data_IF_413726713569
#
_entry.id   IF_413726713569
#
_cell.length_a   1.000
_cell.length_b   1.000
_cell.length_c   1.000
_cell.angle_alpha   90.00
_cell.angle_beta   90.00
_cell.angle_gamma   90.00
#
_symmetry.space_group_name_H-M   'P 1'
#
loop_
_entity.id
_entity.type
_entity.pdbx_description
1 polymer ?
#
# COMPACT_ATOMS: atom_id res chain seq x y z
N UNK A 1 7.25 19.28 -5.30
CA UNK A 1 8.48 18.28 -5.79
C UNK A 1 8.76 18.52 -7.03
N UNK A 2 10.16 18.86 -7.65
CA UNK A 2 10.06 19.01 -9.07
C UNK A 2 9.94 18.04 -9.89
N UNK A 3 9.78 16.92 -9.11
CA UNK A 3 9.34 15.71 -10.09
C UNK A 3 7.86 15.45 -10.61
N UNK A 4 7.12 16.63 -10.07
CA UNK A 4 5.83 16.91 -10.10
C UNK A 4 5.57 17.65 -11.05
N UNK A 5 6.38 18.61 -11.45
CA UNK A 5 5.98 19.77 -12.36
C UNK A 5 5.88 20.01 -13.67
N UNK A 6 4.91 20.09 -14.45
CA UNK A 6 4.87 19.84 -15.80
C UNK A 6 5.62 20.69 -16.73
N UNK A 7 6.55 19.74 -17.40
CA UNK A 7 7.10 20.43 -18.78
C UNK A 7 6.10 21.62 -19.53
N UNK A 8 6.78 22.77 -19.58
CA UNK A 8 6.26 24.03 -20.89
C UNK A 8 6.31 23.69 -21.86
N UNK A 9 7.60 22.61 -22.18
CA UNK A 9 8.01 22.26 -23.67
C UNK A 9 8.98 21.07 -23.85
N UNK A 10 8.88 20.12 -25.00
CA UNK A 10 9.57 19.14 -24.82
C UNK A 10 10.63 18.94 -24.02
N UNK A 11 11.08 17.71 -23.32
CA UNK A 11 12.34 17.51 -22.61
C UNK A 11 13.63 17.42 -23.52
N UNK A 12 13.78 17.34 -24.65
CA UNK A 12 14.88 17.52 -25.24
C UNK A 12 15.17 18.72 -25.56
N UNK A 13 14.43 19.81 -25.81
CA UNK A 13 14.40 21.16 -25.87
C UNK A 13 15.26 22.22 -24.06
N UNK A 14 14.41 21.13 -23.02
CA UNK A 14 14.82 21.86 -22.18
C UNK A 14 16.36 21.31 -21.58
N UNK A 15 16.46 20.42 -22.00
CA UNK A 15 17.92 19.62 -21.66
C UNK A 15 18.74 20.43 -22.67
N UNK A 16 18.44 20.85 -23.79
CA UNK A 16 19.22 21.70 -24.64
C UNK A 16 19.51 23.26 -24.17
N UNK A 17 18.45 23.42 -23.33
CA UNK A 17 18.58 25.05 -23.01
C UNK A 17 19.04 25.10 -21.69
N UNK A 18 19.26 23.98 -21.28
CA UNK A 18 19.81 23.51 -19.45
C UNK A 18 21.20 23.41 -19.95
N UNK A 19 21.76 22.92 -21.14
CA UNK A 19 22.96 22.26 -21.24
C UNK A 19 23.49 23.91 -21.51
N UNK A 20 22.68 24.97 -22.28
CA UNK A 20 23.55 26.30 -22.88
C UNK A 20 23.50 27.03 -21.16
N UNK A 21 22.80 26.60 -20.53
CA UNK A 21 22.78 27.70 -18.94
C UNK A 21 24.14 27.03 -18.33
N UNK A 22 24.60 26.03 -18.36
CA UNK A 22 25.44 25.02 -17.41
C UNK A 22 27.25 25.70 -18.67
N UNK A 23 26.42 25.91 -19.80
CA UNK A 23 27.65 26.24 -20.19
C UNK A 23 27.84 27.45 -19.96
N UNK A 24 27.03 28.46 -19.81
CA UNK A 24 27.00 30.29 -19.85
C UNK A 24 27.29 30.65 -18.56
N UNK A 25 27.18 29.45 -17.53
CA UNK A 25 27.55 29.35 -16.14
C UNK A 25 28.67 28.37 -15.31
N UNK A 26 29.77 28.73 -16.55
CA UNK A 26 31.19 27.73 -16.14
C UNK A 26 30.26 26.13 -15.43
N UNK A 27 29.45 25.65 -15.40
CA UNK A 27 29.58 24.42 -14.86
C UNK A 27 28.67 24.62 -13.33
N UNK A 28 28.54 25.74 -12.90
CA UNK A 28 28.48 26.26 -11.28
C UNK A 28 27.05 27.70 -11.58
N UNK A 29 25.71 26.76 -12.31
CA UNK A 29 24.87 27.54 -12.07
C UNK A 29 24.33 28.11 -10.47
N UNK A 30 24.13 29.42 -10.35
CA UNK A 30 23.17 29.91 -9.05
C UNK A 30 22.38 29.24 -8.42
N UNK A 31 21.86 29.40 -6.92
CA UNK A 31 20.68 28.82 -7.01
C UNK A 31 19.28 29.78 -7.36
N UNK A 32 19.71 30.58 -7.75
CA UNK A 32 18.86 31.79 -8.35
C UNK A 32 18.60 31.80 -10.00
N UNK A 33 19.74 31.30 -10.16
CA UNK A 33 19.84 30.71 -11.77
C UNK A 33 18.95 29.47 -11.94
N UNK A 34 19.15 28.47 -11.52
CA UNK A 34 18.49 27.45 -11.19
C UNK A 34 16.91 27.64 -11.13
N UNK A 35 16.65 28.43 -9.82
CA UNK A 35 15.57 28.97 -9.59
C UNK A 35 14.58 29.13 -11.30
N UNK A 36 15.35 30.71 -11.58
CA UNK A 36 14.71 31.21 -12.73
C UNK A 36 14.80 29.81 -13.76
N UNK A 37 15.68 29.36 -14.03
CA UNK A 37 15.37 27.91 -15.25
C UNK A 37 14.02 27.05 -14.56
N UNK A 38 13.87 26.93 -13.62
CA UNK A 38 12.59 25.92 -13.67
C UNK A 38 11.37 26.86 -13.35
N UNK A 39 11.10 27.99 -13.36
CA UNK A 39 9.94 29.25 -13.31
C UNK A 39 10.31 29.12 -14.75
N UNK A 40 10.80 29.57 -15.81
CA UNK A 40 11.09 29.66 -16.90
C UNK A 40 10.10 28.44 -17.98
N UNK A 41 10.65 27.40 -17.53
CA UNK A 41 10.61 26.04 -18.19
C UNK A 41 9.45 25.04 -17.23
N UNK A 42 9.15 25.27 -16.20
CA UNK A 42 7.75 24.21 -15.64
C UNK A 42 6.80 25.18 -15.33
N UNK A 43 5.62 24.56 -15.23
CA UNK A 43 4.95 24.94 -14.56
C UNK A 43 4.73 24.35 -12.70
N UNK A 44 4.59 24.89 -11.60
CA UNK A 44 4.07 24.08 -10.25
C UNK A 44 3.48 22.87 -10.52
N UNK A 45 4.16 22.29 -9.16
CA UNK A 45 3.53 21.51 -8.82
C UNK A 45 2.03 21.34 -8.44
N UNK A 46 1.03 20.15 -9.15
CA UNK A 46 -0.06 20.38 -9.12
C UNK A 46 -1.27 20.99 -10.45
N UNK A 47 -0.97 21.77 -11.23
CA UNK A 47 -0.98 22.26 -12.11
C UNK A 47 -1.83 21.74 -13.28
N UNK A 48 -1.81 19.70 -13.12
CA UNK A 48 -2.31 18.92 -14.02
C UNK A 48 -4.08 19.38 -13.49
N UNK A 49 -4.16 19.46 -12.24
CA UNK A 49 -5.87 19.40 -11.86
C UNK A 49 -6.56 20.70 -11.87
N UNK A 50 -7.71 20.16 -12.27
CA UNK A 50 -8.77 21.52 -12.38
C UNK A 50 -9.85 20.86 -10.89
N UNK A 51 -10.24 22.00 -10.78
CA UNK A 51 -11.54 21.56 -9.56
C UNK A 51 -12.72 20.94 -9.59
N UNK A 52 -12.96 20.19 -8.81
CA UNK A 52 -13.92 19.15 -9.07
C UNK A 52 -14.46 18.80 -7.50
N UNK A 53 -16.00 18.94 -7.82
CA UNK A 53 -16.79 17.99 -6.51
C UNK A 53 -17.26 17.05 -6.53
N UNK A 54 -17.13 15.98 -6.16
CA UNK A 54 -18.03 14.50 -6.27
C UNK A 54 -19.51 14.96 -5.86
N UNK A 55 -19.98 14.15 -6.88
CA UNK A 55 -21.76 14.01 -7.75
C UNK A 55 -22.36 13.50 -6.51
N UNK A 56 -22.07 12.74 -6.17
CA UNK A 56 -22.56 11.99 -5.17
C UNK A 56 -22.52 12.18 -3.92
N UNK A 57 -21.20 13.01 -3.21
CA UNK A 57 -21.32 13.74 -1.63
C UNK A 57 -22.77 14.40 -1.59
N UNK A 58 -23.30 13.60 -0.25
CA UNK A 58 -24.37 14.31 0.68
C UNK A 58 -23.70 14.32 1.69
N UNK A 59 -24.32 16.20 2.10
CA UNK A 59 -23.96 16.10 3.90
C UNK A 59 -24.53 15.63 5.12
N UNK A 60 -25.63 13.97 4.59
CA UNK A 60 -25.71 13.40 5.54
C UNK A 60 -25.95 12.13 5.26
N UNK A 61 -25.14 11.45 5.12
CA UNK A 61 -24.98 9.76 4.87
C UNK A 61 -24.88 8.92 5.99
N UNK A 62 -26.16 7.76 5.91
CA UNK A 62 -26.31 6.70 6.87
C UNK A 62 -25.20 6.40 8.22
N UNK A 63 -24.14 6.65 7.73
CA UNK A 63 -23.16 6.33 8.87
C UNK A 63 -23.39 6.93 10.28
N UNK A 64 -23.33 8.70 9.60
CA UNK A 64 -23.54 9.34 10.74
C UNK A 64 -24.74 9.19 11.60
N UNK A 65 -26.04 8.55 11.65
CA UNK A 65 -27.30 8.74 12.21
C UNK A 65 -26.80 7.45 13.33
N UNK A 66 -25.84 6.57 13.05
CA UNK A 66 -25.25 5.57 14.11
C UNK A 66 -24.53 5.87 14.70
N UNK A 67 -23.75 7.67 15.12
CA UNK A 67 -23.29 7.86 15.93
C UNK A 67 -24.04 8.64 17.22
N UNK A 68 -23.86 7.87 17.82
CA UNK A 68 -25.12 8.65 19.18
C UNK A 68 -24.36 9.79 19.71
N UNK A 69 -22.87 9.71 20.24
CA UNK A 69 -21.72 10.45 20.73
C UNK A 69 -22.04 11.83 20.02
N UNK A 70 -22.38 13.07 20.44
CA UNK A 70 -22.75 14.20 19.63
C UNK A 70 -21.26 14.92 19.08
N UNK A 71 -19.78 14.95 20.75
CA UNK A 71 -18.66 15.11 19.73
C UNK A 71 -17.83 14.26 18.67
N UNK A 72 -18.40 12.53 18.49
CA UNK A 72 -17.59 11.74 17.72
C UNK A 72 -18.58 12.13 16.12
N UNK A 73 -20.14 12.15 16.33
CA UNK A 73 -20.95 12.38 15.15
C UNK A 73 -20.13 14.19 14.86
N UNK A 74 -19.96 15.06 15.24
CA UNK A 74 -19.19 16.22 14.83
C UNK A 74 -17.99 16.45 14.23
N UNK A 75 -17.32 14.93 14.48
CA UNK A 75 -15.96 14.83 13.95
C UNK A 75 -16.30 13.79 13.08
N UNK A 76 -17.21 13.19 13.01
CA UNK A 76 -17.30 11.95 11.43
C UNK A 76 -17.80 13.20 10.63
N UNK A 77 -18.81 14.41 10.89
CA UNK A 77 -19.19 15.00 9.75
C UNK A 77 -18.09 15.79 8.86
N UNK A 78 -17.08 16.60 10.00
CA UNK A 78 -15.84 17.46 9.59
C UNK A 78 -14.77 16.21 8.67
N UNK A 79 -14.85 14.79 8.71
CA UNK A 79 -13.91 13.81 8.21
C UNK A 79 -14.58 13.62 6.71
N UNK A 80 -16.05 13.31 6.93
CA UNK A 80 -16.84 13.31 5.78
C UNK A 80 -16.76 14.80 4.81
N UNK A 81 -16.92 15.92 5.06
CA UNK A 81 -16.62 16.92 4.32
C UNK A 81 -15.06 17.21 3.58
N UNK A 82 -14.35 16.22 4.02
CA UNK A 82 -12.58 16.20 3.60
C UNK A 82 -12.96 15.58 2.65
N UNK A 83 -13.54 14.80 2.19
CA UNK A 83 -13.84 13.92 0.68
C UNK A 83 -13.18 15.04 -0.30
N UNK A 84 -14.37 16.27 -0.12
CA UNK A 84 -14.75 17.41 -1.15
C UNK A 84 -12.90 18.13 -1.39
N UNK A 85 -12.41 17.83 -0.29
CA UNK A 85 -10.92 18.63 -0.73
C UNK A 85 -9.92 17.54 -1.09
N UNK A 86 -10.10 16.08 -0.93
CA UNK A 86 -9.34 15.55 -1.33
C UNK A 86 -9.40 15.24 -3.10
N UNK A 87 -10.66 15.39 -3.22
CA UNK A 87 -10.68 14.98 -4.74
C UNK A 87 -9.93 15.41 -5.60
N UNK A 88 -9.52 14.87 -6.86
CA UNK A 88 -8.66 15.40 -7.88
C UNK A 88 -9.07 14.97 -9.19
N UNK A 89 -9.49 15.53 -10.28
CA UNK A 89 -9.46 15.46 -11.15
C UNK A 89 -8.80 15.55 -12.45
N UNK A 90 -8.17 15.34 -13.12
CA UNK A 90 -7.24 15.85 -14.33
C UNK A 90 -7.26 16.54 -15.68
N UNK A 91 -6.93 17.46 -15.80
CA UNK A 91 -7.36 18.45 -16.92
C UNK A 91 -7.66 18.08 -18.11
N UNK A 92 -8.05 18.53 -19.36
CA UNK A 92 -7.72 17.64 -20.69
C UNK A 92 -6.33 17.93 -21.46
N UNK A 93 -5.82 18.86 -20.78
CA UNK A 93 -4.12 18.82 -21.38
C UNK A 93 -3.56 17.75 -20.75
N UNK A 94 -3.88 17.18 -19.65
CA UNK A 94 -3.17 16.03 -18.99
C UNK A 94 -3.00 15.13 -20.46
N UNK A 95 -4.40 14.92 -20.75
CA UNK A 95 -4.16 13.52 -21.75
C UNK A 95 -3.69 14.00 -23.05
N UNK A 96 -3.74 15.27 -23.77
CA UNK A 96 -3.63 15.46 -24.69
C UNK A 96 -1.95 15.52 -25.23
N UNK A 97 -1.46 16.02 -23.58
CA UNK A 97 0.50 16.09 -23.58
C UNK A 97 0.67 15.46 -22.54
N UNK A 98 0.52 14.26 -22.50
CA UNK A 98 0.79 13.27 -21.50
C UNK A 98 2.38 13.31 -21.56
N UNK A 99 2.93 13.56 -22.21
CA UNK A 99 4.29 13.51 -22.79
C UNK A 99 4.86 14.79 -22.12
N UNK A 100 4.36 15.39 -21.42
CA UNK A 100 5.33 16.23 -20.66
C UNK A 100 4.63 16.61 -19.18
N UNK A 101 4.11 15.90 -18.71
CA UNK A 101 3.37 15.48 -17.27
C UNK A 101 4.40 14.28 -16.63
N UNK A 102 4.65 14.20 -15.55
CA UNK A 102 5.25 12.84 -14.51
C UNK A 102 3.69 11.84 -14.39
N UNK A 103 2.54 12.62 -13.94
CA UNK A 103 1.10 12.28 -13.61
C UNK A 103 0.73 10.73 -14.80
N UNK A 104 -0.01 10.01 -14.22
CA UNK A 104 -0.28 9.01 -15.51
C UNK A 104 -1.80 9.48 -15.54
N UNK A 105 -2.44 9.32 -16.75
CA UNK A 105 -3.61 10.17 -17.14
C UNK A 105 -4.34 8.95 -16.83
N UNK A 106 -5.91 8.84 -16.13
CA UNK A 106 -6.71 8.33 -15.53
C UNK A 106 -8.26 8.97 -16.47
N UNK A 107 -9.02 8.02 -16.70
CA UNK A 107 -10.44 8.50 -16.89
C UNK A 107 -11.33 9.48 -16.08
N UNK A 108 -11.21 8.72 -14.92
CA UNK A 108 -12.40 9.44 -13.65
C UNK A 108 -11.66 10.23 -12.24
N UNK A 109 -11.98 11.29 -11.81
CA UNK A 109 -11.47 11.64 -10.52
C UNK A 109 -11.26 10.77 -9.62
N UNK A 110 -10.00 10.80 -9.23
CA UNK A 110 -9.65 10.11 -7.68
C UNK A 110 -10.02 11.24 -6.30
N UNK A 111 -9.57 10.30 -5.69
CA UNK A 111 -9.17 10.77 -3.70
C UNK A 111 -8.02 10.26 -3.63
N UNK A 112 -7.34 11.31 -3.13
CA UNK A 112 -5.78 10.99 -2.62
C UNK A 112 -5.60 11.13 -1.01
N UNK A 113 -4.78 10.59 -0.84
CA UNK A 113 -3.82 10.74 0.61
C UNK A 113 -4.47 11.82 1.50
N UNK A 114 -3.50 12.73 0.57
CA UNK A 114 -3.89 14.62 1.17
C UNK A 114 -2.37 15.06 1.31
N UNK A 115 -2.24 16.20 1.78
CA UNK A 115 -0.68 16.78 2.04
C UNK A 115 0.00 17.40 0.44
N UNK A 116 0.87 16.31 0.55
CA UNK A 116 2.09 16.15 -0.40
C UNK A 116 1.47 15.38 -1.60
N UNK A 117 0.63 14.61 -1.33
CA UNK A 117 0.62 13.29 -2.43
C UNK A 117 -0.50 14.02 -3.15
N UNK A 118 -0.72 14.31 -3.90
CA UNK A 118 -1.19 14.56 -5.38
C UNK A 118 -2.09 13.55 -6.24
N UNK A 119 -1.76 12.39 -6.40
CA UNK A 119 -1.74 11.37 -6.77
C UNK A 119 -2.37 10.21 -6.51
N UNK A 120 -3.21 9.39 -7.13
CA UNK A 120 -3.68 7.98 -6.66
C UNK A 120 -2.53 6.78 -5.53
N UNK A 121 -2.58 6.72 -4.72
CA UNK A 121 -1.62 5.90 -4.47
C UNK A 121 -2.34 4.24 -4.28
N UNK A 122 -1.76 3.27 -4.27
CA UNK A 122 -2.29 1.90 -4.51
C UNK A 122 -2.69 1.45 -3.24
N UNK A 123 -2.24 1.14 -2.37
CA UNK A 123 -2.82 0.27 -1.49
C UNK A 123 -3.59 1.51 -0.49
N UNK A 124 -3.15 2.67 -0.01
CA UNK A 124 -4.38 3.89 0.70
C UNK A 124 -5.64 3.97 -0.11
N UNK A 125 -5.88 3.55 -1.17
CA UNK A 125 -7.04 3.74 -2.30
C UNK A 125 -8.16 2.35 -1.86
N UNK A 126 -7.40 1.44 -0.79
CA UNK A 126 -8.31 0.56 -0.23
C UNK A 126 -8.95 1.25 0.70
N UNK A 127 -8.53 1.63 1.87
CA UNK A 127 -9.07 2.83 3.06
C UNK A 127 -10.00 3.58 2.68
N UNK A 128 -9.37 4.60 1.46
CA UNK A 128 -10.12 5.57 0.89
C UNK A 128 -11.57 4.71 0.42
N UNK A 129 -11.62 3.85 -0.81
CA UNK A 129 -12.50 3.10 -0.80
C UNK A 129 -13.73 2.87 0.43
N UNK A 130 -12.84 2.29 1.11
CA UNK A 130 -13.71 1.74 2.16
C UNK A 130 -14.54 2.76 2.70
N UNK A 131 -14.04 4.03 2.95
CA UNK A 131 -14.27 5.04 3.78
C UNK A 131 -15.72 5.74 2.88
N UNK A 132 -15.56 6.04 1.76
CA UNK A 132 -16.24 6.45 0.74
C UNK A 132 -17.61 5.71 0.60
N UNK A 133 -17.20 4.43 0.53
CA UNK A 133 -18.87 3.59 0.30
C UNK A 133 -19.52 3.71 1.95
N UNK A 134 -19.09 3.69 2.89
CA UNK A 134 -19.78 4.30 3.95
C UNK A 134 -20.32 5.99 4.11
N UNK A 135 -19.31 6.58 3.71
CA UNK A 135 -20.40 7.71 2.95
C UNK A 135 -21.23 7.85 1.64
N UNK A 136 -21.39 6.93 1.54
CA UNK A 136 -22.64 6.51 0.10
C UNK A 136 -22.30 6.75 -0.89
N UNK A 137 -20.53 7.31 -1.34
CA UNK A 137 -19.97 7.54 -2.75
C UNK A 137 -19.65 6.44 -3.48
N UNK A 138 -20.67 5.96 -4.16
CA UNK A 138 -20.85 4.51 -4.81
C UNK A 138 -20.43 5.11 -6.26
N UNK A 139 -20.76 5.81 -7.10
CA UNK A 139 -19.75 6.90 -8.24
C UNK A 139 -18.72 7.23 -8.40
N UNK A 140 -17.84 7.57 -7.27
CA UNK A 140 -17.15 8.25 -7.23
C UNK A 140 -16.03 6.79 -6.85
N UNK A 141 -16.66 5.63 -6.31
CA UNK A 141 -15.74 4.84 -6.44
C UNK A 141 -15.67 3.62 -7.54
N UNK A 142 -17.09 3.51 -7.94
CA UNK A 142 -17.14 2.82 -9.34
C UNK A 142 -15.77 3.53 -10.49
N UNK A 143 -15.57 5.27 -10.30
CA UNK A 143 -14.61 6.08 -11.19
C UNK A 143 -13.19 5.16 -10.84
N UNK A 144 -13.12 4.98 -9.51
CA UNK A 144 -11.43 5.28 -9.21
C UNK A 144 -11.23 3.84 -9.45
N UNK A 145 -12.30 2.67 -9.51
CA UNK A 145 -12.10 1.42 -9.70
C UNK A 145 -11.60 0.97 -11.42
N UNK A 146 -12.39 2.17 -12.22
CA UNK A 146 -12.29 2.17 -13.18
C UNK A 146 -11.00 2.24 -13.86
N UNK A 147 -10.42 3.59 -13.14
CA UNK A 147 -9.34 3.96 -13.09
C UNK A 147 -8.22 2.58 -13.36
N UNK A 148 -8.06 2.07 -12.04
CA UNK A 148 -7.10 0.92 -11.54
C UNK A 148 -7.72 -0.51 -12.87
N UNK A 149 -8.55 -0.57 -13.51
CA UNK A 149 -8.81 -0.94 -14.50
C UNK A 149 -8.23 -0.35 -15.73
N UNK A 150 -8.20 0.66 -16.18
CA UNK A 150 -7.47 0.77 -17.19
C UNK A 150 -5.69 1.18 -17.31
N UNK A 151 -5.53 1.12 -15.64
CA UNK A 151 -4.09 0.73 -15.26
C UNK A 151 -3.42 -0.16 -15.46
N UNK A 152 -4.00 -0.99 -14.90
CA UNK A 152 -3.82 -2.78 -15.78
C UNK A 152 -3.79 -3.23 -16.76
N UNK A 153 -4.74 -2.63 -17.83
CA UNK A 153 -4.65 -3.08 -19.21
C UNK A 153 -3.98 -2.16 -19.99
N UNK A 154 -3.20 -0.98 -19.62
CA UNK A 154 -2.52 -1.04 -19.93
C UNK A 154 -1.24 -1.24 -19.60
N UNK A 155 -0.93 -1.45 -18.37
CA UNK A 155 0.74 -1.37 -17.64
C UNK A 155 0.79 -2.93 -17.63
N UNK A 156 -0.35 -3.81 -17.05
CA UNK A 156 -0.09 -5.01 -16.48
C UNK A 156 -0.08 -4.90 -14.65
N UNK A 157 -0.16 -3.98 -14.22
CA UNK A 157 0.16 -3.75 -12.41
C UNK A 157 -0.91 -2.73 -12.49
N UNK A 158 -0.96 -2.60 -11.16
CA UNK A 158 -1.11 -0.90 -10.28
C UNK A 158 0.29 -0.61 -9.77
N UNK A 159 0.68 0.31 -10.45
CA UNK A 159 1.86 1.48 -9.96
C UNK A 159 1.59 1.57 -8.46
N UNK A 160 2.64 2.26 -7.20
CA UNK A 160 2.95 2.30 -5.98
C UNK A 160 1.87 4.02 -6.16
N UNK A 161 2.05 4.66 -6.74
CA UNK A 161 1.38 5.78 -7.55
C UNK A 161 1.14 6.26 -8.99
N UNK A 162 -0.11 7.27 -9.15
CA UNK A 162 -0.12 7.52 -10.34
C UNK A 162 1.03 8.65 -10.92
N UNK A 163 2.73 7.88 -11.36
CA UNK A 163 2.68 8.75 -11.63
C UNK A 163 4.21 7.87 -12.29
N UNK A 164 4.61 8.19 -13.91
CA UNK A 164 5.61 7.27 -15.08
C UNK A 164 6.54 7.03 -13.55
N UNK A 165 7.00 7.38 -12.51
CA UNK A 165 8.64 6.97 -11.73
C UNK A 165 7.73 6.01 -10.89
N UNK A 166 6.64 5.78 -11.21
CA UNK A 166 6.31 4.65 -9.71
C UNK A 166 6.36 3.16 -10.70
N UNK A 167 6.42 3.45 -12.32
CA UNK A 167 5.71 2.57 -13.49
C UNK A 167 6.47 0.79 -12.94
N UNK A 168 7.52 0.84 -12.42
CA UNK A 168 8.17 -0.59 -12.41
C UNK A 168 8.09 -1.03 -10.57
N UNK A 169 7.18 -0.53 -9.97
CA UNK A 169 6.97 -0.78 -8.66
C UNK A 169 5.33 -0.77 -8.57
N UNK A 170 5.08 -1.75 -7.88
CA UNK A 170 3.89 -1.66 -7.50
C UNK A 170 3.61 -1.24 -5.96
N UNK A 171 2.54 -1.79 -5.05
CA UNK A 171 1.96 -1.71 -3.71
C UNK A 171 1.23 -2.97 -3.15
N UNK A 172 0.96 -3.34 -2.10
CA UNK A 172 0.45 -4.18 -1.56
C UNK A 172 -0.84 -4.24 -2.09
N UNK A 173 -1.23 -5.61 -2.97
CA UNK A 173 -2.30 -5.78 -4.40
C UNK A 173 -3.55 -5.51 -3.88
N UNK A 174 -4.52 -4.69 -3.48
CA UNK A 174 -5.54 -4.62 -2.77
C UNK A 174 -6.89 -4.47 -3.89
N UNK A 175 -6.54 -4.17 -5.04
CA UNK A 175 -7.58 -3.93 -6.11
C UNK A 175 -8.79 -4.90 -5.94
N UNK A 176 -8.72 -6.06 -5.81
CA UNK A 176 -9.50 -6.99 -5.75
C UNK A 176 -10.18 -6.88 -4.95
N UNK A 177 -9.57 -6.98 -3.16
CA UNK A 177 -10.14 -6.62 -2.03
C UNK A 177 -11.29 -5.24 -2.36
N UNK A 178 -11.01 -4.13 -3.12
CA UNK A 178 -11.54 -2.96 -3.32
C UNK A 178 -12.83 -3.03 -4.13
N UNK A 179 -12.86 -3.97 -5.07
CA UNK A 179 -13.57 -4.58 -6.09
C UNK A 179 -14.66 -5.45 -5.00
N UNK A 180 -14.72 -6.60 -4.49
CA UNK A 180 -15.27 -7.29 -3.40
C UNK A 180 -16.01 -5.44 -2.46
N UNK A 181 -15.37 -5.25 -2.04
CA UNK A 181 -15.48 -4.17 -0.62
C UNK A 181 -17.09 -3.70 -1.63
N UNK A 182 -16.63 -2.85 -2.93
CA UNK A 182 -17.55 -2.00 -3.71
C UNK A 182 -18.67 -3.06 -4.12
N UNK A 183 -18.67 -4.29 -4.29
CA UNK A 183 -19.89 -5.55 -4.60
C UNK A 183 -20.50 -5.64 -3.47
N UNK A 184 -20.08 -5.56 -2.09
CA UNK A 184 -20.75 -6.22 -0.99
C UNK A 184 -21.68 -5.19 -0.70
N UNK A 185 -21.56 -3.44 -0.86
CA UNK A 185 -22.46 -2.27 -1.00
C UNK A 185 -23.60 -1.90 -2.22
N UNK A 186 -22.86 -2.66 -3.46
CA UNK A 186 -23.74 -1.70 -4.61
C UNK A 186 -24.19 -3.59 -5.41
N UNK A 187 -23.78 -4.53 -5.46
CA UNK A 187 -24.44 -5.92 -6.16
C UNK A 187 -24.17 -5.59 -7.09
N UNK A 188 -23.22 -4.81 -8.12
CA UNK A 188 -23.12 -3.91 -9.05
C UNK A 188 -22.41 -5.70 -10.14
N UNK A 189 -22.87 -6.44 -10.15
CA UNK A 189 -22.79 -7.58 -11.26
C UNK A 189 -22.29 -7.89 -12.31
N UNK A 190 -22.63 -6.35 -12.68
CA UNK A 190 -22.63 -6.24 -14.38
C UNK A 190 -20.76 -5.67 -14.13
N UNK A 191 -20.77 -4.64 -13.67
CA UNK A 191 -19.23 -3.98 -13.24
C UNK A 191 -17.90 -5.35 -13.32
N UNK A 192 -18.93 -6.14 -12.35
CA UNK A 192 -17.49 -7.54 -12.23
C UNK A 192 -17.24 -8.01 -13.55
N UNK A 193 -18.43 -8.59 -14.04
CA UNK A 193 -18.42 -9.64 -15.43
C UNK A 193 -17.78 -8.63 -16.76
N UNK A 194 -17.68 -7.41 -16.40
CA UNK A 194 -17.02 -6.52 -17.56
C UNK A 194 -15.01 -6.61 -17.66
N UNK A 195 -14.92 -6.60 -15.90
CA UNK A 195 -13.45 -6.33 -15.61
C UNK A 195 -12.93 -6.83 -14.91
N UNK A 196 -13.58 -8.58 -14.97
CA UNK A 196 -12.75 -9.76 -13.94
C UNK A 196 -12.00 -10.20 -14.99
N UNK A 197 -11.24 -9.82 -16.13
CA UNK A 197 -10.17 -10.23 -17.09
C UNK A 197 -9.12 -8.97 -16.43
N UNK A 198 -9.60 -7.77 -16.13
CA UNK A 198 -8.54 -6.90 -15.79
C UNK A 198 -8.07 -7.26 -13.92
N UNK A 199 -8.98 -7.76 -13.43
CA UNK A 199 -8.96 -8.24 -11.93
C UNK A 199 -7.95 -9.22 -12.05
N UNK A 200 -8.03 -10.53 -12.58
CA UNK A 200 -6.70 -11.39 -13.30
C UNK A 200 -5.78 -11.16 -13.63
N UNK A 201 -5.29 -10.17 -14.42
CA UNK A 201 -4.56 -9.82 -15.05
C UNK A 201 -3.12 -9.22 -14.11
N UNK A 202 -3.89 -8.21 -12.88
CA UNK A 202 -3.00 -7.85 -11.95
C UNK A 202 -2.27 -9.07 -10.99
N UNK A 203 -3.46 -10.24 -10.50
CA UNK A 203 -2.97 -11.04 -9.93
C UNK A 203 -1.97 -11.66 -10.91
N UNK A 204 -2.07 -12.34 -12.08
CA UNK A 204 -1.33 -12.53 -12.62
C UNK A 204 0.19 -12.47 -13.18
N UNK A 205 0.63 -10.80 -12.63
CA UNK A 205 1.60 -10.06 -12.70
C UNK A 205 2.24 -10.81 -11.70
N UNK A 206 1.85 -10.41 -10.21
CA UNK A 206 1.90 -11.06 -8.71
C UNK A 206 2.78 -12.07 -9.11
N UNK A 207 1.93 -12.95 -9.84
CA UNK A 207 2.09 -14.67 -10.06
C UNK A 207 3.36 -15.05 -10.96
N UNK A 208 3.72 -13.90 -12.03
CA UNK A 208 4.65 -13.89 -12.50
C UNK A 208 6.01 -13.63 -11.91
N UNK A 209 5.62 -12.39 -11.32
CA UNK A 209 6.98 -11.56 -10.95
C UNK A 209 7.22 -11.00 -9.77
N UNK A 210 6.72 -11.43 -8.98
CA UNK A 210 6.79 -11.71 -7.21
C UNK A 210 7.42 -12.82 -6.83
N UNK A 211 6.85 -14.14 -6.97
CA UNK A 211 6.65 -15.46 -6.71
C UNK A 211 8.11 -16.00 -6.52
N UNK A 212 8.65 -16.49 -5.41
CA UNK A 212 9.77 -17.74 -5.02
C UNK A 212 9.13 -18.73 -4.45
N UNK A 213 10.21 -19.67 -4.43
CA UNK A 213 10.05 -21.00 -4.01
C UNK A 213 10.94 -21.08 -2.54
N UNK A 214 10.13 -21.94 -1.42
CA UNK A 214 10.67 -21.98 -0.22
C UNK A 214 11.01 -23.25 0.05
N UNK A 215 12.05 -24.34 0.30
CA UNK A 215 11.93 -25.26 0.71
C UNK A 215 12.28 -25.52 1.88
N UNK A 216 11.10 -26.52 2.82
CA UNK A 216 10.97 -27.05 3.68
C UNK A 216 11.02 -28.65 3.81
N UNK A 217 11.87 -28.86 4.50
CA UNK A 217 11.47 -30.98 5.06
C UNK A 217 10.96 -31.43 3.80
N UNK A 218 12.01 -31.34 2.71
CA UNK A 218 11.88 -31.90 1.00
C UNK A 218 10.37 -31.50 0.66
N UNK A 219 9.82 -30.81 0.84
CA UNK A 219 8.77 -29.99 0.21
C UNK A 219 9.05 -28.54 -0.28
N UNK A 220 8.38 -28.10 -1.11
CA UNK A 220 8.78 -26.67 -2.18
C UNK A 220 7.04 -25.94 -1.45
N UNK A 221 7.36 -24.82 -1.21
CA UNK A 221 5.76 -24.21 -1.22
C UNK A 221 6.56 -22.50 -1.60
N UNK A 222 5.49 -22.31 -2.53
CA UNK A 222 5.54 -20.96 -3.50
C UNK A 222 4.58 -19.93 -2.39
N UNK A 223 5.92 -18.70 -2.62
CA UNK A 223 5.13 -17.42 -1.96
C UNK A 223 5.57 -16.64 -2.71
N UNK A 224 5.33 -15.18 -2.62
CA UNK A 224 5.69 -13.56 -2.55
C UNK A 224 6.48 -12.68 -2.00
N UNK A 225 7.93 -11.92 -2.91
CA UNK A 225 8.42 -11.18 -2.03
C UNK A 225 8.09 -9.94 -2.76
N UNK A 226 8.48 -8.88 -2.04
CA UNK A 226 8.51 -7.05 -2.93
C UNK A 226 9.83 -6.76 -3.92
N UNK A 227 9.66 -7.14 -4.50
CA UNK A 227 11.07 -6.71 -5.77
C UNK A 227 11.02 -5.68 -6.79
N UNK A 228 11.80 -4.81 -6.50
CA UNK A 228 12.26 -4.02 -8.15
C UNK A 228 13.42 -3.91 -8.44
N UNK A 229 13.50 -4.21 -9.99
CA UNK A 229 15.08 -4.30 -10.35
C UNK A 229 15.24 -3.28 -11.27
N UNK A 230 15.26 -1.93 -11.03
CA UNK A 230 15.53 -1.22 -11.81
C UNK A 230 16.75 -0.63 -10.70
N UNK A 231 17.61 -0.28 -11.69
CA UNK A 231 18.85 0.73 -11.09
C UNK A 231 18.92 2.29 -10.91
N UNK A 232 19.53 2.69 -10.44
CA UNK A 232 19.34 4.25 -9.87
C UNK A 232 18.63 4.95 -8.77
N UNK A 233 18.80 5.99 -8.28
CA UNK A 233 17.97 6.23 -7.09
C UNK A 233 16.58 6.65 -7.58
N UNK A 234 15.47 6.28 -6.55
CA UNK A 234 14.28 7.22 -6.79
C UNK A 234 13.64 8.51 -7.25
N UNK A 235 13.38 8.71 -8.63
CA UNK A 235 13.86 10.31 -8.96
C UNK A 235 12.93 10.94 -7.44
N UNK A 236 11.34 10.81 -6.78
CA UNK A 236 11.33 11.54 -6.15
C UNK A 236 11.69 11.88 -4.88
N UNK A 237 13.24 10.91 -4.47
CA UNK A 237 13.69 10.79 -3.31
C UNK A 237 15.41 11.15 -3.57
N UNK A 238 15.45 11.70 -5.30
CA UNK A 238 16.66 11.29 -5.63
C UNK A 238 17.70 12.10 -4.86
N UNK A 239 17.93 12.91 -4.01
CA UNK A 239 18.79 13.43 -3.30
C UNK A 239 19.13 12.51 -1.92
N UNK A 240 17.82 12.18 -1.19
CA UNK A 240 18.36 11.08 0.02
C UNK A 240 18.61 10.20 -0.57
N UNK A 241 18.63 9.48 -1.68
CA UNK A 241 18.51 7.80 -1.66
C UNK A 241 20.53 8.49 -2.21
N UNK A 242 20.79 9.06 -3.22
CA UNK A 242 22.61 9.43 -3.63
C UNK A 242 22.91 9.60 -2.42
N UNK A 243 22.13 10.54 -1.24
CA UNK A 243 23.38 10.85 0.27
C UNK A 243 23.40 9.41 1.13
N UNK A 244 22.33 8.44 0.77
CA UNK A 244 22.14 7.37 1.59
C UNK A 244 23.15 6.79 1.24
N UNK A 245 23.53 6.58 -0.65
CA UNK A 245 24.36 5.89 -0.92
C UNK A 245 25.79 5.94 -0.80
N UNK A 246 26.00 7.52 -0.29
CA UNK A 246 27.21 7.64 -0.77
C UNK A 246 28.64 7.18 -0.11
N UNK A 247 28.60 6.65 0.91
CA UNK A 247 29.72 5.46 1.29
C UNK A 247 29.51 4.21 0.78
N UNK A 248 28.90 3.93 -0.36
CA UNK A 248 28.96 2.53 -1.04
C UNK A 248 29.34 3.28 -1.81
N UNK A 249 30.78 2.36 -2.09
CA UNK A 249 31.87 2.31 -3.08
C UNK A 249 31.81 1.47 -4.33
N UNK A 250 31.54 0.58 -4.37
CA UNK A 250 31.03 -0.56 -5.60
C UNK A 250 29.66 -0.02 -6.27
N UNK A 251 29.50 0.30 -7.83
CA UNK A 251 28.67 0.60 -8.35
C UNK A 251 27.61 -0.43 -8.10
N UNK A 252 27.64 -1.32 -8.52
CA UNK A 252 26.96 -3.07 -8.30
C UNK A 252 26.08 -2.79 -7.19
N UNK A 253 26.96 -2.45 -5.63
CA UNK A 253 26.41 -2.20 -4.51
C UNK A 253 25.34 -1.41 -4.38
N UNK A 254 25.67 -0.11 -4.92
CA UNK A 254 24.77 0.92 -5.44
C UNK A 254 23.56 0.84 -5.63
N UNK A 255 23.75 0.20 -6.63
CA UNK A 255 22.34 0.05 -7.54
C UNK A 255 21.60 -1.05 -6.47
N UNK A 256 22.42 -2.58 -6.26
CA UNK A 256 21.55 -3.11 -5.34
C UNK A 256 20.73 -2.27 -4.19
N UNK A 257 21.66 -1.31 -3.20
CA UNK A 257 21.27 -0.49 -2.51
C UNK A 257 19.87 0.00 -3.14
N UNK A 258 19.63 0.97 -4.34
CA UNK A 258 18.51 2.11 -4.68
C UNK A 258 17.23 0.54 -4.99
N UNK A 259 17.74 -0.67 -5.48
CA UNK A 259 16.85 -1.70 -5.71
C UNK A 259 15.92 -1.94 -4.57
N UNK A 260 16.73 -2.38 -3.51
CA UNK A 260 15.85 -2.55 -1.82
C UNK A 260 15.56 -1.38 -1.60
N UNK A 261 15.80 -0.28 -1.78
CA UNK A 261 14.82 1.59 -1.36
C UNK A 261 13.34 1.30 -2.09
N UNK A 262 13.65 0.83 -3.33
CA UNK A 262 12.65 0.57 -3.88
C UNK A 262 11.80 0.19 -3.81
N UNK A 263 12.03 -1.21 -3.43
CA UNK A 263 11.53 -2.32 -3.13
C UNK A 263 10.66 -2.30 -1.65
N UNK A 264 11.00 -1.63 -1.00
CA UNK A 264 10.48 -1.21 0.56
C UNK A 264 9.76 -0.63 -0.24
N UNK A 265 9.99 0.47 -0.51
CA UNK A 265 8.43 1.68 -0.80
C UNK A 265 7.67 0.93 -1.79
N UNK A 266 7.85 -0.51 -2.61
CA UNK A 266 6.51 -1.35 -3.14
C UNK A 266 6.23 -1.73 -1.98
N UNK A 267 6.56 -1.80 -0.79
CA UNK A 267 5.97 -2.93 0.55
C UNK A 267 4.63 -1.93 1.27
N UNK A 268 4.87 -1.03 0.73
CA UNK A 268 4.18 0.47 1.61
C UNK A 268 4.65 0.57 2.87
N UNK A 269 6.19 0.05 3.34
CA UNK A 269 6.35 0.52 4.79
C UNK A 269 7.87 1.18 4.16
N UNK A 270 7.82 2.00 3.61
CA UNK A 270 9.39 3.15 3.26
C UNK A 270 9.54 3.77 4.36
N UNK A 271 10.39 3.37 5.43
CA UNK A 271 10.89 2.50 6.15
C UNK A 271 10.95 2.20 7.20
N UNK A 272 11.10 0.61 7.49
CA UNK A 272 11.47 0.10 8.65
C UNK A 272 12.29 -0.74 9.24
N UNK A 273 12.24 -1.24 10.29
CA UNK A 273 13.49 -2.03 10.81
C UNK A 273 13.01 -3.73 10.27
N UNK A 274 11.97 -3.82 9.98
CA UNK A 274 11.26 -5.04 9.42
C UNK A 274 11.95 -5.33 8.39
N UNK A 275 12.68 -4.69 7.52
CA UNK A 275 13.57 -5.10 6.51
C UNK A 275 14.73 -5.41 6.30
N UNK A 276 15.39 -4.84 7.46
CA UNK A 276 16.96 -5.35 8.26
C UNK A 276 17.11 -6.39 8.22
N UNK A 277 18.29 -6.16 7.51
CA UNK A 277 19.02 -8.10 8.05
C UNK A 277 20.76 -7.47 8.05
N UNK A 278 21.03 -7.22 9.42
CA UNK A 278 22.40 -7.01 9.78
C UNK A 278 23.28 -8.11 9.50
N UNK A 279 24.79 -8.15 9.70
CA UNK A 279 25.34 -9.26 9.83
C UNK A 279 25.08 -10.70 10.89
N UNK A 280 25.06 -10.10 12.02
CA UNK A 280 24.10 -11.19 13.16
C UNK A 280 22.30 -11.74 12.87
N UNK A 281 22.38 -11.42 11.23
CA UNK A 281 20.82 -11.86 10.72
C UNK A 281 19.72 -11.11 11.55
N UNK A 282 19.51 -9.94 12.46
CA UNK A 282 18.71 -9.34 13.13
C UNK A 282 17.88 -7.92 12.30
N UNK A 283 17.45 -7.32 12.59
CA UNK A 283 16.23 -5.87 11.99
C UNK A 283 17.05 -4.73 12.73
N UNK A 284 18.45 -5.01 13.66
CA UNK A 284 18.93 -4.18 13.82
C UNK A 284 19.87 -3.21 13.70
N UNK A 285 19.86 -2.39 13.17
CA UNK A 285 20.78 -1.78 11.92
C UNK A 285 19.99 -0.21 11.69
N UNK A 286 20.27 0.23 10.34
CA UNK A 286 20.09 1.78 9.31
C UNK A 286 19.41 1.05 8.13
N UNK A 287 19.18 1.68 6.96
CA UNK A 287 18.88 2.00 5.54
C UNK A 287 20.01 0.99 5.13
N UNK A 288 20.87 0.83 5.19
CA UNK A 288 22.02 -0.17 4.85
C UNK A 288 22.17 -1.41 4.58
N UNK A 289 20.75 -1.51 5.51
CA UNK A 289 20.51 -3.06 6.04
C UNK A 289 19.67 -3.64 5.50
N UNK A 290 19.20 -2.66 4.59
CA UNK A 290 17.64 -3.25 4.39
C UNK A 290 17.67 -4.43 2.85
N UNK A 291 17.29 -5.68 2.88
CA UNK A 291 17.38 -6.67 2.19
C UNK A 291 15.75 -7.16 2.14
N UNK A 292 14.87 -6.26 1.61
CA UNK A 292 13.09 -6.76 1.55
C UNK A 292 13.14 -7.69 0.56
N UNK A 293 14.44 -8.02 -0.32
CA UNK A 293 14.25 -9.33 -1.43
C UNK A 293 14.34 -10.03 -1.19
N UNK A 294 14.66 -10.55 0.35
CA UNK A 294 15.68 -11.49 0.96
C UNK A 294 14.65 -12.03 2.21
N UNK A 295 13.05 -11.19 2.15
CA UNK A 295 12.24 -11.40 2.88
C UNK A 295 11.05 -11.53 2.52
N UNK A 296 10.43 -13.23 3.22
CA UNK A 296 9.62 -13.22 2.53
C UNK A 296 8.09 -12.75 3.30
N UNK A 297 7.24 -12.01 3.37
CA UNK A 297 6.69 -11.15 3.67
C UNK A 297 5.40 -11.92 4.49
N UNK A 298 4.81 -11.47 5.56
CA UNK A 298 3.27 -12.02 5.65
C UNK A 298 2.37 -11.62 5.18
N UNK A 299 2.25 -10.34 5.56
CA UNK A 299 0.89 -9.26 4.81
C UNK A 299 0.92 -9.72 3.60
N UNK A 300 1.48 -9.47 2.55
CA UNK A 300 2.11 -9.97 1.10
C UNK A 300 1.23 -11.35 1.22
N UNK A 301 1.47 -12.18 1.62
CA UNK A 301 1.28 -13.30 1.04
C UNK A 301 -0.43 -13.88 2.16
N UNK A 302 -0.59 -13.01 2.66
CA UNK A 302 -1.94 -13.34 3.49
C UNK A 302 -2.75 -12.46 1.99
N UNK A 303 -2.52 -11.44 1.71
CA UNK A 303 -3.11 -10.45 0.77
C UNK A 303 -3.45 -11.78 -0.36
N UNK A 304 -2.28 -11.75 -1.37
CA UNK A 304 -2.35 -13.23 -2.33
C UNK A 304 -3.12 -14.26 -2.30
N UNK A 305 -3.19 -14.69 -1.02
CA UNK A 305 -4.08 -15.51 -0.66
C UNK A 305 -5.55 -15.32 -0.66
N UNK A 306 -5.81 -13.82 -0.24
CA UNK A 306 -7.54 -13.09 -0.15
C UNK A 306 -7.90 -12.74 -1.73
N UNK A 307 -6.78 -12.05 -2.48
CA UNK A 307 -6.70 -12.03 -4.08
C UNK A 307 -7.49 -13.28 -4.94
N UNK A 308 -6.86 -14.69 -4.58
CA UNK A 308 -7.50 -15.67 -5.42
C UNK A 308 -8.43 -16.14 -4.59
N UNK A 309 -8.69 -16.15 -3.22
CA UNK A 309 -10.73 -16.17 -3.30
C UNK A 309 -11.26 -15.70 -2.83
N UNK A 310 -10.93 -14.28 -3.26
CA UNK A 310 -12.27 -13.52 -3.95
C UNK A 310 -11.62 -13.60 -5.44
N UNK A 311 -11.21 -14.03 -6.13
CA UNK A 311 -11.39 -14.57 -7.59
C UNK A 311 -11.94 -15.64 -7.52
N UNK A 312 -12.00 -16.36 -7.16
CA UNK A 312 -12.63 -17.75 -6.81
C UNK A 312 -14.51 -17.54 -6.64
N UNK A 313 -14.55 -16.37 -5.47
CA UNK A 313 -15.77 -16.23 -5.17
C UNK A 313 -16.18 -15.30 -6.48
N UNK A 314 -15.73 -14.46 -7.24
CA UNK A 314 -15.78 -13.55 -8.07
C UNK A 314 -16.50 -14.35 -9.79
N UNK A 315 -15.63 -15.26 -10.04
CA UNK A 315 -16.49 -16.65 -11.13
C UNK A 315 -17.49 -17.31 -10.45
N UNK A 316 -17.78 -17.34 -9.24
CA UNK A 316 -19.02 -18.31 -8.53
C UNK A 316 -20.04 -17.05 -9.09
N UNK A 317 -20.18 -15.87 -8.75
CA UNK A 317 -21.19 -15.34 -8.90
C UNK A 317 -21.64 -15.07 -10.25
N UNK A 318 -20.18 -15.50 -11.11
CA UNK A 318 -20.41 -14.83 -12.63
C UNK A 318 -20.76 -16.60 -13.34
N UNK A 319 -21.19 -17.70 -12.36
CA UNK A 319 -21.73 -18.98 -13.05
C UNK A 319 -20.57 -19.45 -13.56
N UNK A 320 -19.21 -19.56 -13.19
CA UNK A 320 -17.67 -19.71 -14.36
C UNK A 320 -17.03 -20.49 -13.01
N UNK A 321 -17.59 -22.01 -12.69
CA UNK A 321 -17.33 -22.96 -11.71
C UNK A 321 -15.92 -23.36 -11.83
N UNK A 322 -15.75 -23.08 -13.18
CA UNK A 322 -14.25 -24.43 -13.65
C UNK A 322 -12.76 -23.06 -13.46
N UNK A 323 -13.02 -22.10 -14.01
CA UNK A 323 -12.27 -20.70 -13.66
C UNK A 323 -11.93 -20.70 -12.07
N UNK A 324 -13.53 -20.18 -11.44
CA UNK A 324 -13.43 -20.26 -9.81
C UNK A 324 -12.72 -21.17 -8.96
N UNK A 325 -12.39 -23.22 -9.35
CA UNK A 325 -11.56 -23.87 -9.24
C UNK A 325 -10.25 -23.84 -9.46
N UNK A 326 -10.26 -22.95 -10.51
CA UNK A 326 -8.70 -22.77 -10.50
C UNK A 326 -8.01 -21.89 -9.40
N UNK A 327 -8.37 -20.95 -9.16
CA UNK A 327 -8.33 -19.81 -8.01
C UNK A 327 -8.23 -20.36 -6.73
N UNK A 328 -9.37 -21.27 -6.11
CA UNK A 328 -9.32 -21.88 -5.11
C UNK A 328 -8.64 -22.87 -4.97
N UNK A 329 -7.63 -23.70 -5.73
CA UNK A 329 -6.50 -24.49 -5.91
C UNK A 329 -5.35 -23.56 -5.67
N UNK A 330 -5.10 -22.55 -6.45
CA UNK A 330 -4.16 -21.59 -6.31
C UNK A 330 -4.34 -21.51 -4.32
N UNK A 331 -5.39 -20.58 -3.95
CA UNK A 331 -5.73 -20.38 -2.37
C UNK A 331 -5.31 -21.87 -1.36
N UNK A 332 -5.74 -22.28 -2.09
CA UNK A 332 -5.05 -23.89 -1.34
C UNK A 332 -4.06 -23.92 -0.99
N UNK A 333 -3.30 -23.97 -2.00
CA UNK A 333 -1.62 -24.14 -1.97
C UNK A 333 -0.96 -22.78 -1.20
N UNK A 334 -1.46 -21.34 -1.52
CA UNK A 334 -0.91 -20.37 -0.71
C UNK A 334 -1.02 -20.40 0.73
N UNK A 335 -2.37 -21.37 1.33
CA UNK A 335 -2.69 -21.13 2.70
C UNK A 335 -1.94 -22.27 3.33
N UNK A 336 -1.80 -23.44 2.47
CA UNK A 336 -0.51 -24.23 2.81
C UNK A 336 1.29 -23.87 3.64
N UNK A 337 1.42 -22.92 2.18
CA UNK A 337 2.56 -22.03 2.70
C UNK A 337 2.85 -21.13 3.34
N UNK A 338 2.12 -20.32 4.02
CA UNK A 338 1.60 -19.57 4.84
C UNK A 338 1.85 -20.26 6.14
N UNK A 339 0.78 -21.44 6.49
CA UNK A 339 1.04 -22.35 7.46
C UNK A 339 2.51 -22.80 8.02
N UNK A 340 2.48 -23.22 7.15
CA UNK A 340 3.85 -23.99 6.92
C UNK A 340 5.01 -23.09 7.26
N UNK A 341 5.43 -22.05 6.42
CA UNK A 341 6.43 -20.96 6.65
C UNK A 341 6.82 -19.53 7.29
N UNK A 342 5.02 -19.44 7.51
CA UNK A 342 5.07 -18.07 7.94
C UNK A 342 4.61 -18.27 9.77
N UNK A 343 3.83 -19.54 9.77
CA UNK A 343 3.35 -19.53 11.31
C UNK A 343 3.84 -19.94 12.70
N UNK A 344 4.28 -19.52 13.43
CA UNK A 344 5.11 -19.74 14.40
C UNK A 344 4.47 -20.50 15.42
N UNK A 345 4.47 -21.47 15.94
CA UNK A 345 3.50 -22.31 17.19
C UNK A 345 3.95 -21.82 18.55
N UNK A 346 4.93 -21.70 18.77
CA UNK A 346 5.72 -20.81 19.77
C UNK A 346 5.22 -19.72 20.48
N UNK A 347 5.57 -18.92 19.62
CA UNK A 347 5.75 -17.32 19.48
C UNK A 347 4.18 -17.13 19.62
N UNK A 348 3.26 -17.77 18.77
CA UNK A 348 1.33 -17.61 18.60
C UNK A 348 1.17 -16.48 17.33
N UNK A 349 1.85 -16.04 16.65
CA UNK A 349 2.09 -15.56 15.41
C UNK A 349 2.53 -15.93 14.10
N UNK A 350 2.21 -15.30 12.84
CA UNK A 350 2.72 -15.43 11.76
C UNK A 350 3.78 -14.42 11.81
N UNK A 351 5.21 -14.80 11.15
CA UNK A 351 6.46 -14.11 11.02
C UNK A 351 7.11 -14.04 9.64
N UNK A 352 7.73 -12.76 9.31
CA UNK A 352 8.14 -12.57 8.00
C UNK A 352 9.33 -13.92 8.13
N UNK A 353 9.92 -14.67 6.58
CA UNK A 353 10.47 -15.25 6.91
C UNK A 353 11.88 -14.85 6.36
N UNK A 354 12.97 -14.94 6.98
CA UNK A 354 14.46 -14.58 6.43
C UNK A 354 14.80 -15.80 5.52
N UNK A 355 14.87 -15.29 3.99
CA UNK A 355 15.42 -16.71 3.01
C UNK A 355 17.06 -16.40 3.29
N UNK A 356 17.86 -15.66 4.02
CA UNK A 356 19.61 -15.53 3.88
C UNK A 356 19.43 -16.21 5.24
N UNK A 357 19.00 -15.85 6.08
CA UNK A 357 19.32 -16.98 7.33
C UNK A 357 18.49 -17.92 7.71
N UNK A 358 17.72 -18.30 6.56
CA UNK A 358 16.36 -19.75 6.77
C UNK A 358 15.65 -19.56 8.05
N UNK A 359 15.67 -18.40 8.68
CA UNK A 359 14.46 -18.42 10.09
C UNK A 359 13.18 -17.68 9.59
N UNK A 360 12.59 -17.85 10.74
CA UNK A 360 11.34 -16.46 11.09
C UNK A 360 11.82 -15.39 12.35
N UNK A 361 11.69 -14.61 11.54
CA UNK A 361 11.88 -13.22 12.06
C UNK A 361 11.03 -12.52 13.47
N UNK A 362 11.09 -13.06 14.69
CA UNK A 362 10.62 -12.77 15.69
C UNK A 362 10.39 -11.52 16.16
N UNK A 363 9.81 -10.47 15.58
CA UNK A 363 9.80 -9.22 16.09
C UNK A 363 8.12 -8.46 15.71
N UNK A 364 7.73 -7.50 16.41
CA UNK A 364 6.69 -7.28 16.39
C UNK A 364 5.88 -6.29 15.65
N UNK A 365 5.43 -6.62 14.59
CA UNK A 365 4.78 -5.72 13.39
C UNK A 365 2.83 -6.34 13.55
N UNK A 366 2.32 -5.04 13.66
CA UNK A 366 0.73 -5.04 13.39
C UNK A 366 0.77 -6.69 11.73
N UNK A 367 1.55 -5.97 10.85
CA UNK A 367 1.12 -6.77 9.58
C UNK A 367 1.55 -8.57 10.18
N UNK A 368 2.05 -8.46 10.85
CA UNK A 368 2.28 -10.24 11.47
C UNK A 368 0.60 -11.17 11.40
N UNK A 369 -0.27 -10.37 11.67
CA UNK A 369 -1.70 -10.41 11.98
C UNK A 369 -2.58 -10.32 10.61
N UNK A 370 -1.89 -9.83 9.77
CA UNK A 370 -2.81 -9.62 8.48
C UNK A 370 -3.52 -11.11 7.90
N UNK A 371 -3.20 -12.74 8.42
CA UNK A 371 -3.71 -13.49 8.41
C UNK A 371 -5.10 -13.74 9.01
N UNK A 372 -4.84 -13.30 10.13
CA UNK A 372 -6.40 -12.89 10.44
C UNK A 372 -7.51 -11.95 9.81
N UNK A 373 -7.04 -11.02 9.43
CA UNK A 373 -7.97 -10.30 8.62
C UNK A 373 -8.56 -10.57 7.39
N UNK A 374 -7.10 -11.58 6.43
CA UNK A 374 -8.07 -12.55 5.46
C UNK A 374 -8.26 -13.60 5.24
N UNK A 375 -8.08 -14.22 6.64
CA UNK A 375 -8.70 -15.83 7.14
C UNK A 375 -7.83 -16.32 6.30
N UNK A 376 -6.36 -15.85 6.08
CA UNK A 376 -5.45 -17.01 5.52
C UNK A 376 -4.83 -17.81 6.47
N UNK A 377 -5.59 -19.00 6.99
CA UNK A 377 -4.95 -19.86 7.77
C UNK A 377 -6.28 -20.75 7.98
N UNK A 378 -6.02 -22.30 8.27
CA UNK A 378 -6.40 -23.79 8.04
C UNK A 378 -7.57 -23.26 9.31
N UNK A 379 -9.09 -23.64 8.58
CA UNK A 379 -10.59 -23.07 9.39
C UNK A 379 -10.26 -24.07 10.55
N UNK A 380 -9.69 -25.28 10.27
CA UNK A 380 -9.82 -26.26 12.02
C UNK A 380 -8.81 -25.31 12.78
N UNK A 381 -8.09 -25.48 12.20
CA UNK A 381 -7.13 -24.15 13.18
C UNK A 381 -7.90 -22.91 14.32
N UNK A 382 -8.65 -22.48 13.67
CA UNK A 382 -9.48 -20.94 14.08
C UNK A 382 -9.45 -20.92 15.07
N UNK A 383 -9.53 -21.58 16.35
CA UNK A 383 -9.86 -21.45 17.88
C UNK A 383 -8.57 -21.65 18.82
N UNK A 384 -7.64 -22.45 17.76
CA UNK A 384 -5.95 -22.51 18.56
C UNK A 384 -5.58 -21.20 18.40
N UNK A 385 -5.51 -20.78 17.04
CA UNK A 385 -4.66 -19.35 16.15
C UNK A 385 -4.94 -18.27 16.70
N UNK A 386 -6.18 -18.32 16.85
CA UNK A 386 -7.24 -17.26 18.03
C UNK A 386 -6.32 -17.49 19.35
N UNK A 387 -6.33 -17.97 20.12
CA UNK A 387 -6.45 -18.12 21.57
C UNK A 387 -4.17 -17.96 21.62
N UNK A 388 -3.74 -18.40 20.67
CA UNK A 388 -2.01 -17.97 20.83
C UNK A 388 -1.90 -16.31 19.82
N UNK A 389 -2.41 -16.15 19.12
CA UNK A 389 -2.34 -14.67 18.92
C UNK A 389 -2.66 -13.74 20.00
N UNK A 390 -3.67 -13.86 21.08
CA UNK A 390 -4.13 -13.31 22.36
C UNK A 390 -3.36 -13.37 22.89
N UNK A 391 -2.37 -14.10 22.94
CA UNK A 391 -1.91 -14.49 24.25
C UNK A 391 0.00 -13.67 23.52
N UNK A 392 -0.01 -13.94 22.40
CA UNK A 392 1.42 -13.18 21.60
C UNK A 392 1.03 -11.60 21.72
N UNK A 393 -0.54 -11.48 21.22
CA UNK A 393 -0.60 -9.76 21.71
C UNK A 393 -0.11 -8.85 23.16
N UNK A 394 -0.74 -9.90 24.28
CA UNK A 394 -0.39 -9.41 25.54
C UNK A 394 0.72 -9.77 25.92
N UNK A 395 1.49 -10.82 25.97
CA UNK A 395 2.80 -10.89 25.65
C UNK A 395 4.02 -10.10 25.66
N UNK A 396 3.45 -9.80 24.48
CA UNK A 396 4.23 -8.54 23.79
C UNK A 396 3.95 -7.37 23.75
N UNK A 397 3.43 -6.92 24.77
CA UNK A 397 2.45 -5.60 25.14
C UNK A 397 1.87 -4.66 23.54
N UNK A 398 1.65 -5.47 23.02
CA UNK A 398 0.94 -4.93 21.48
C UNK A 398 0.19 -3.47 22.00
N UNK A 399 -0.73 -3.83 23.18
CA UNK A 399 -1.73 -3.09 23.57
C UNK A 399 -1.57 -2.12 24.46
N UNK A 400 -0.08 -2.03 24.88
CA UNK A 400 0.13 -0.72 25.86
C UNK A 400 0.12 0.76 25.38
N UNK A 401 0.21 1.09 24.22
CA UNK A 401 0.51 2.43 24.25
C UNK A 401 -1.56 2.91 23.55
N UNK A 402 -1.27 3.99 24.42
CA UNK A 402 -2.41 5.20 24.49
C UNK A 402 -2.76 5.17 22.65
N UNK A 403 -1.82 6.13 22.11
CA UNK A 403 -1.92 6.44 20.46
C UNK A 403 -2.42 5.35 19.18
N UNK A 404 -2.56 4.20 19.86
CA UNK A 404 -2.56 2.73 18.78
C UNK A 404 -1.36 2.01 18.86
N UNK A 405 -1.38 0.93 18.04
CA UNK A 405 -0.34 0.06 18.11
C UNK A 405 0.14 0.74 16.74
N UNK A 406 1.95 0.94 17.37
CA UNK A 406 2.75 1.01 16.79
C UNK A 406 3.24 0.08 15.86
N UNK A 407 3.78 0.68 14.77
CA UNK A 407 4.22 0.46 13.66
C UNK A 407 5.14 -0.86 13.69
N UNK A 408 6.51 -0.71 15.00
CA UNK A 408 6.95 -1.90 15.75
C UNK A 408 7.25 -1.35 17.14
N UNK A 409 8.18 -2.17 17.67
CA UNK A 409 8.83 -1.95 19.07
C UNK A 409 9.93 -1.36 19.41
N UNK A 410 10.78 -1.25 18.05
CA UNK A 410 11.94 -0.72 17.79
C UNK A 410 11.70 0.88 17.41
N UNK A 411 13.22 1.38 18.21
CA UNK A 411 13.81 2.91 18.47
C UNK A 411 14.48 2.98 17.56
N UNK A 412 13.97 3.05 15.79
CA UNK A 412 14.84 3.20 14.98
C UNK A 412 15.14 4.52 14.15
N UNK A 413 13.90 5.29 14.30
CA UNK A 413 14.12 6.56 13.82
C UNK A 413 13.11 6.73 12.74
N UNK A 414 12.86 5.64 12.03
CA UNK A 414 12.15 5.41 10.86
C UNK A 414 10.62 5.43 10.66
N UNK A 415 9.99 6.27 9.83
CA UNK A 415 8.30 6.40 10.02
C UNK A 415 7.64 4.93 10.32
N UNK A 416 7.75 3.94 9.51
CA UNK A 416 7.46 2.70 9.90
C UNK A 416 8.05 2.10 11.06
N UNK A 417 8.68 2.58 11.85
CA UNK A 417 8.79 1.97 13.21
C UNK A 417 8.35 2.66 14.92
N UNK A 418 8.32 2.20 15.96
CA UNK A 418 8.08 2.89 17.00
C UNK A 418 8.70 4.30 17.00
N UNK A 419 7.94 5.04 17.70
CA UNK A 419 6.47 5.35 18.01
C UNK A 419 5.85 5.88 17.29
N UNK A 420 5.92 5.52 15.78
CA UNK A 420 4.33 5.68 14.91
C UNK A 420 3.01 4.61 14.66
N UNK A 421 1.74 5.30 15.25
CA UNK A 421 0.94 4.14 14.68
C UNK A 421 0.37 4.64 13.51
N UNK A 422 -0.09 3.70 12.42
CA UNK A 422 -0.22 4.00 10.98
C UNK A 422 -1.86 3.58 11.39
N UNK A 423 -3.08 4.00 10.33
CA UNK A 423 -3.94 3.57 10.52
C UNK A 423 -4.62 2.34 9.31
N UNK A 424 -3.72 2.47 8.12
CA UNK A 424 -3.53 0.56 7.78
C UNK A 424 -3.44 -0.51 9.02
N UNK A 425 -2.40 -0.22 9.89
CA UNK A 425 -2.32 -1.18 10.40
C UNK A 425 -2.81 -1.71 11.81
N UNK A 426 -3.89 -0.15 12.60
CA UNK A 426 -4.46 -0.01 13.16
C UNK A 426 -5.72 -1.13 12.00
N UNK A 427 -6.29 -1.31 11.29
CA UNK A 427 -7.80 -1.52 10.35
C UNK A 427 -7.21 -3.14 10.29
N UNK A 428 -5.67 -3.34 10.11
CA UNK A 428 -5.44 -4.66 9.81
C UNK A 428 -5.75 -5.48 10.93
N UNK A 429 -5.10 -5.15 12.68
CA UNK A 429 -5.39 -5.85 13.20
C UNK A 429 -6.51 -5.66 14.61
N UNK A 430 -7.36 -4.78 14.29
CA UNK A 430 -8.84 -4.38 14.84
C UNK A 430 -9.55 -5.66 13.83
N UNK A 431 -9.67 -5.29 12.41
CA UNK A 431 -10.67 -6.02 11.51
C UNK A 431 -9.71 -7.68 11.76
N UNK A 432 -8.99 -7.94 11.81
CA UNK A 432 -8.27 -9.44 11.99
C UNK A 432 -9.00 -10.16 13.33
N UNK A 433 -8.79 -9.58 14.57
CA UNK A 433 -9.80 -9.86 15.63
C UNK A 433 -10.87 -9.83 15.45
N UNK A 434 -11.84 -9.16 14.50
CA UNK A 434 -12.98 -8.97 14.37
C UNK A 434 -13.70 -10.29 13.48
N UNK A 435 -12.80 -10.70 12.75
CA UNK A 435 -13.30 -11.99 11.45
C UNK A 435 -12.74 -13.17 12.33
N UNK A 436 -11.94 -12.97 13.64
CA UNK A 436 -11.27 -14.47 14.36
C UNK A 436 -13.01 -14.46 15.31
N UNK A 437 -13.96 -13.82 15.82
CA UNK A 437 -15.07 -13.91 16.03
C UNK A 437 -15.20 -14.53 16.90
N UNK A 438 -14.69 -14.94 18.74
CA UNK A 438 -14.82 -14.90 19.56
C UNK A 438 -15.37 -13.80 20.27
N UNK A 439 -15.73 -13.98 21.52
CA UNK A 439 -16.27 -12.38 22.52
C UNK A 439 -14.99 -11.79 23.00
N UNK A 440 -13.87 -13.09 22.99
CA UNK A 440 -12.78 -12.12 23.66
C UNK A 440 -12.26 -11.39 22.30
N UNK A 441 -11.92 -11.80 21.21
CA UNK A 441 -11.19 -11.13 20.14
C UNK A 441 -12.09 -9.68 19.83
N UNK A 442 -13.45 -10.21 19.83
CA UNK A 442 -14.61 -8.70 19.50
C UNK A 442 -14.50 -7.43 20.96
N UNK A 443 -14.15 -8.08 21.47
CA UNK A 443 -14.00 -6.96 22.94
C UNK A 443 -12.91 -6.15 22.56
N UNK A 444 -11.62 -7.26 22.56
CA UNK A 444 -10.31 -6.61 21.96
C UNK A 444 -10.53 -5.49 20.89
N UNK A 445 -10.68 -6.07 19.69
CA UNK A 445 -11.17 -5.11 18.18
C UNK A 445 -11.78 -3.95 18.67
N UNK A 446 -12.79 -3.78 19.65
CA UNK A 446 -13.86 -2.99 20.03
C UNK A 446 -12.64 -1.64 20.84
N UNK A 447 -12.16 -2.27 21.78
CA UNK A 447 -11.17 -1.60 22.73
C UNK A 447 -9.81 -0.85 21.79
N UNK A 448 -9.64 -1.39 20.67
CA UNK A 448 -8.56 -0.51 19.61
C UNK A 448 -8.98 0.38 19.09
N UNK A 449 -10.00 0.10 18.19
CA UNK A 449 -10.94 0.96 17.59
C UNK A 449 -11.38 1.95 18.34
N UNK A 450 -11.68 1.92 19.42
CA UNK A 450 -12.04 2.94 20.63
C UNK A 450 -11.27 4.06 20.53
N UNK A 451 -10.10 3.66 21.19
CA UNK A 451 -8.69 4.12 21.52
C UNK A 451 -8.00 5.14 20.37
N UNK A 452 -8.94 4.05 18.85
CA UNK A 452 -7.60 5.04 18.02
C UNK A 452 -8.68 6.25 17.54
N UNK A 453 -10.17 5.66 17.26
CA UNK A 453 -10.87 6.83 17.08
C UNK A 453 -10.94 8.21 18.16
N UNK A 454 -10.85 8.01 19.66
CA UNK A 454 -10.74 8.70 20.65
C UNK A 454 -9.02 9.51 20.16
N UNK A 455 -8.37 8.73 19.61
CA UNK A 455 -7.06 9.93 19.59
C UNK A 455 -7.48 10.43 18.49
N UNK A 456 -7.70 10.45 17.44
CA UNK A 456 -7.63 10.62 15.81
C UNK A 456 -9.25 12.51 16.13
N UNK A 457 -9.77 11.93 17.22
CA UNK A 457 -10.81 12.96 17.53
C UNK A 457 -10.01 14.59 18.59
N UNK A 458 -8.94 13.83 19.32
CA UNK A 458 -7.89 14.44 19.97
C UNK A 458 -7.19 15.56 18.98
N UNK A 459 -7.39 14.69 18.01
CA UNK A 459 -5.79 15.38 17.07
C UNK A 459 -6.77 16.36 16.53
N UNK A 460 -7.49 16.19 15.80
CA UNK A 460 -8.58 17.01 14.92
C UNK A 460 -9.00 18.06 16.42
N UNK A 461 -9.33 18.16 17.30
CA UNK A 461 -9.96 19.04 18.05
C UNK A 461 -8.71 20.42 18.36
N UNK A 462 -7.75 20.47 17.85
CA UNK A 462 -6.32 21.13 18.13
C UNK A 462 -6.64 21.99 16.63
#
# INVERSE_FOLDING_TARGET
TFVDMKMKQNSTQILKQFNELLMQKTCHPSVDDLKNFLAAHFEPAGSEFEEWEPSDWHASPKFLEKIDDRGLKKWAEQLHELWKHLGRKMKEDVYKNSNLYSIIPVPNPVIVPGGRFREFYYWDSYWIVRGLLYSEMYDTVKGMLNNFVSIVDRYGLIPNGGRIYYMMRSQPPLFIPMVDSYLEFTNDTEFLEKNIKSLEKEFLFWMKNRTIVVSKDGRNYTLCQYHDHTSGPRPESYREDVESAQFINKAEDKDRFYSELKSAAESGLDFSSRWFINDQGTNQGNLTDLKIKLIVPVDLNAIIYWNAKLLSKFFKILNRPKEAEVYEKISDKWLEAVDEILWHPEVGAWLDYDLLNKKKRDYVYPSNLSPLWTNCYPADKKNDYTDKVIKYIVKRKVLENLGGVPASLEHTGEQWDYPNAWPPHQYIIIMGLENANTTETKGLAFELAERWVQSGQILMGK
#
